data_IF_892346465121
#
_entry.id   IF_892346465121
#
_cell.length_a   1.000
_cell.length_b   1.000
_cell.length_c   1.000
_cell.angle_alpha   90.00
_cell.angle_beta   90.00
_cell.angle_gamma   90.00
#
_symmetry.space_group_name_H-M   'P 1'
#
loop_
_entity.id
_entity.type
_entity.pdbx_description
1 polymer ?
#
# COMPACT_ATOMS: atom_id res chain seq x y z
N UNK A 1 0.37 22.41 38.46
CA UNK A 1 0.61 21.39 38.94
C UNK A 1 -0.24 20.19 38.62
N UNK A 2 -0.54 19.59 37.29
CA UNK A 2 -1.86 18.56 37.05
C UNK A 2 -1.03 17.14 37.55
N UNK A 3 -1.88 16.71 39.02
CA UNK A 3 -2.22 15.27 39.16
C UNK A 3 -2.17 13.96 38.28
N UNK A 4 -1.14 13.99 37.44
CA UNK A 4 -1.02 12.31 36.90
C UNK A 4 -1.98 11.15 37.94
N UNK A 5 -3.31 11.57 37.93
CA UNK A 5 -3.73 10.08 38.08
C UNK A 5 -3.79 8.73 37.41
N UNK A 6 -2.52 8.11 37.64
CA UNK A 6 -2.12 6.79 37.22
C UNK A 6 -3.01 5.92 37.00
N UNK A 7 -3.87 5.87 35.91
CA UNK A 7 -4.91 4.57 35.49
C UNK A 7 -4.27 3.84 35.43
N UNK A 8 -4.33 2.64 35.61
CA UNK A 8 -3.73 1.37 35.36
C UNK A 8 -3.91 1.08 33.67
N UNK A 9 -4.91 1.26 33.13
CA UNK A 9 -4.81 1.54 31.37
C UNK A 9 -3.89 2.27 30.91
N UNK A 10 -3.68 3.53 31.63
CA UNK A 10 -2.47 4.26 30.83
C UNK A 10 -1.03 3.31 31.00
N UNK A 11 -0.90 2.76 32.40
CA UNK A 11 -0.32 1.65 32.66
C UNK A 11 0.40 0.59 31.33
N UNK A 12 -0.54 0.00 31.47
CA UNK A 12 -0.49 -1.10 30.53
C UNK A 12 -0.39 -0.57 29.36
N UNK A 13 -1.55 0.28 28.68
CA UNK A 13 -0.92 0.70 26.94
C UNK A 13 0.25 1.33 27.39
N UNK A 14 0.62 2.07 27.98
CA UNK A 14 2.36 2.62 27.86
C UNK A 14 3.40 1.33 28.15
N UNK A 15 3.39 0.58 28.90
CA UNK A 15 4.18 -0.71 28.72
C UNK A 15 4.19 -1.51 27.51
N UNK A 16 2.52 -1.83 26.87
CA UNK A 16 2.71 -2.51 25.46
C UNK A 16 3.29 -2.02 24.29
N UNK A 17 3.24 -0.11 24.43
CA UNK A 17 3.54 0.38 23.36
C UNK A 17 5.16 0.69 23.21
N UNK A 18 5.85 0.53 24.71
CA UNK A 18 7.16 0.70 25.03
C UNK A 18 7.59 -0.63 24.39
N UNK A 19 7.04 -2.13 24.82
CA UNK A 19 7.38 -2.94 24.52
C UNK A 19 7.38 -3.39 22.72
N UNK A 20 6.28 -2.58 22.06
CA UNK A 20 5.81 -3.06 20.47
C UNK A 20 7.21 -1.86 20.04
N UNK A 21 7.71 -0.64 20.99
CA UNK A 21 8.24 0.34 20.36
C UNK A 21 10.01 -0.28 20.17
N UNK A 22 10.13 -1.47 21.25
CA UNK A 22 11.49 -1.66 21.31
C UNK A 22 12.39 -1.93 20.46
N UNK A 23 12.10 -2.68 19.18
CA UNK A 23 12.87 -2.87 17.84
C UNK A 23 13.42 -1.86 17.27
N UNK A 24 12.43 -0.67 17.02
CA UNK A 24 12.49 0.62 16.55
C UNK A 24 13.12 1.58 17.46
N UNK A 25 13.12 1.33 18.78
CA UNK A 25 14.29 1.76 19.43
C UNK A 25 15.92 0.98 19.25
N UNK A 26 16.08 -0.02 19.29
CA UNK A 26 17.24 -0.84 18.90
C UNK A 26 17.73 -0.12 17.78
N UNK A 27 16.73 -0.19 16.68
CA UNK A 27 17.44 0.38 15.31
C UNK A 27 17.68 1.61 15.13
N UNK A 28 17.27 2.60 16.21
CA UNK A 28 17.39 4.05 16.08
C UNK A 28 19.17 3.99 16.98
N UNK A 29 19.35 3.30 18.00
CA UNK A 29 20.61 3.14 18.41
C UNK A 29 21.93 3.36 17.38
N UNK A 30 21.59 2.86 16.49
CA UNK A 30 22.70 2.36 15.01
C UNK A 30 22.84 3.64 15.06
N UNK A 31 22.33 5.30 14.85
CA UNK A 31 22.78 6.36 14.38
C UNK A 31 23.59 6.98 15.72
N UNK A 32 23.56 6.12 16.60
CA UNK A 32 24.96 6.58 17.71
C UNK A 32 26.28 5.54 17.51
N UNK A 33 26.03 4.69 16.52
CA UNK A 33 27.04 3.76 16.47
C UNK A 33 28.14 4.54 15.49
N UNK A 34 29.48 4.43 15.68
CA UNK A 34 30.20 4.93 15.05
C UNK A 34 30.67 4.36 13.80
N UNK A 35 30.79 4.54 12.71
CA UNK A 35 30.88 4.00 11.59
C UNK A 35 30.27 3.80 10.25
N UNK A 36 28.82 4.42 10.14
CA UNK A 36 27.87 4.20 9.41
C UNK A 36 27.62 5.15 8.31
N UNK A 37 28.54 6.10 8.61
CA UNK A 37 28.86 7.79 8.13
C UNK A 37 28.98 7.34 6.35
N UNK A 38 29.62 6.59 6.25
CA UNK A 38 30.07 6.46 4.61
C UNK A 38 29.28 5.57 3.85
N UNK A 39 28.65 4.58 4.73
CA UNK A 39 27.52 4.16 3.67
C UNK A 39 25.99 4.96 3.84
N UNK A 40 25.62 5.61 5.02
CA UNK A 40 24.75 6.66 4.24
C UNK A 40 25.03 7.38 3.33
N UNK A 41 25.95 8.34 3.63
CA UNK A 41 26.45 9.04 2.17
C UNK A 41 26.17 8.33 0.99
N UNK A 42 26.80 6.71 0.63
CA UNK A 42 26.61 6.43 -0.46
C UNK A 42 25.27 5.69 -0.94
N UNK A 43 24.31 5.36 0.05
CA UNK A 43 23.15 5.49 0.02
C UNK A 43 22.39 6.55 -0.12
N UNK A 44 22.70 7.63 0.24
CA UNK A 44 21.94 8.99 -0.02
C UNK A 44 22.06 9.94 -1.36
N UNK A 45 23.07 8.83 -2.02
CA UNK A 45 23.54 9.94 -2.78
C UNK A 45 23.44 8.55 -4.64
N UNK A 46 22.59 7.67 -4.14
CA UNK A 46 22.71 6.05 -5.19
C UNK A 46 21.00 6.51 -5.00
N UNK A 47 20.49 5.62 -4.18
CA UNK A 47 19.11 4.99 -4.00
C UNK A 47 18.01 5.69 -3.18
N UNK A 48 18.56 6.24 -2.57
CA UNK A 48 17.67 6.82 -1.74
C UNK A 48 16.77 8.05 -2.14
N UNK A 49 17.02 8.97 -3.22
CA UNK A 49 16.17 10.11 -3.63
C UNK A 49 15.44 9.33 -4.55
N UNK A 50 15.43 8.05 -5.21
CA UNK A 50 14.85 7.49 -6.09
C UNK A 50 13.70 6.54 -5.46
N UNK A 51 13.74 6.09 -4.29
CA UNK A 51 12.90 5.57 -3.66
C UNK A 51 11.82 6.35 -2.60
N UNK A 52 12.68 7.89 -2.41
CA UNK A 52 11.69 8.91 -1.57
C UNK A 52 10.97 8.99 -2.88
N UNK A 53 11.33 9.44 -4.28
CA UNK A 53 10.63 9.98 -5.18
C UNK A 53 9.23 8.64 -5.42
N UNK A 54 9.92 8.11 -5.72
CA UNK A 54 8.74 6.65 -6.41
C UNK A 54 7.99 6.51 -5.11
N UNK A 55 7.89 6.30 -3.71
CA UNK A 55 7.59 6.38 -2.91
C UNK A 55 6.20 7.54 -2.91
N UNK A 56 6.78 8.63 -2.82
CA UNK A 56 6.14 10.12 -3.07
C UNK A 56 4.93 9.89 -4.10
N UNK A 57 5.40 9.57 -5.48
CA UNK A 57 4.30 9.55 -6.55
C UNK A 57 3.52 8.82 -6.41
N UNK A 58 3.67 7.58 -5.48
CA UNK A 58 3.36 5.90 -5.65
C UNK A 58 1.91 6.80 -4.01
N UNK A 59 2.37 7.36 -2.90
CA UNK A 59 1.33 7.61 -1.83
C UNK A 59 0.48 8.39 -2.36
N UNK A 60 0.72 9.47 -3.98
CA UNK A 60 -0.14 10.85 -4.47
C UNK A 60 -0.96 10.06 -5.55
N UNK A 61 -0.39 9.08 -6.13
CA UNK A 61 -1.36 8.49 -7.45
C UNK A 61 -2.13 7.53 -6.67
N UNK A 62 -1.60 6.86 -5.72
CA UNK A 62 -2.95 5.74 -5.14
C UNK A 62 -3.78 6.50 -4.53
N UNK A 63 -3.00 7.38 -3.79
CA UNK A 63 -4.52 8.25 -2.62
C UNK A 63 -5.18 9.15 -3.52
N UNK A 64 -4.81 9.93 -4.75
CA UNK A 64 -5.77 10.29 -5.49
C UNK A 64 -6.89 9.38 -6.14
N UNK A 65 -6.40 8.23 -6.69
CA UNK A 65 -7.25 7.21 -6.90
C UNK A 65 -8.10 6.68 -6.07
N UNK A 66 -7.63 6.28 -4.84
CA UNK A 66 -8.78 5.82 -3.40
C UNK A 66 -9.29 6.92 -3.60
N UNK A 67 -9.11 8.23 -3.27
CA UNK A 67 -10.34 9.09 -2.75
C UNK A 67 -11.17 9.15 -3.87
N UNK A 68 -10.75 9.09 -5.25
CA UNK A 68 -11.66 9.78 -6.02
C UNK A 68 -12.82 7.98 -6.47
N UNK A 69 -12.49 6.90 -6.68
CA UNK A 69 -13.33 5.73 -6.88
C UNK A 69 -14.07 5.29 -5.27
N UNK A 70 -13.18 5.25 -4.17
CA UNK A 70 -13.48 5.05 -2.88
C UNK A 70 -14.74 6.04 -2.76
N UNK A 71 -14.52 6.99 -2.65
CA UNK A 71 -15.70 7.78 -2.34
C UNK A 71 -16.53 8.06 -3.48
N UNK A 72 -16.52 7.89 -4.94
CA UNK A 72 -17.56 7.59 -5.15
C UNK A 72 -18.35 6.47 -4.99
N UNK A 73 -17.44 5.27 -5.25
CA UNK A 73 -18.54 3.99 -4.74
C UNK A 73 -19.67 4.27 -3.45
N UNK A 74 -18.39 4.39 -2.53
CA UNK A 74 -19.05 4.78 -1.49
C UNK A 74 -20.55 5.82 -1.15
N UNK A 75 -20.57 6.85 -2.17
CA UNK A 75 -21.79 7.53 -2.45
C UNK A 75 -22.54 7.01 -3.08
N UNK A 76 -22.38 6.21 -4.18
CA UNK A 76 -23.43 5.66 -4.70
C UNK A 76 -24.30 4.61 -4.36
N UNK A 77 -23.62 3.22 -3.88
CA UNK A 77 -23.99 2.71 -3.08
C UNK A 77 -24.39 3.23 -1.46
N UNK A 78 -24.25 4.16 -1.01
CA UNK A 78 -24.79 4.99 0.35
C UNK A 78 -26.17 5.69 -0.03
N UNK A 79 -26.34 6.37 -1.05
CA UNK A 79 -27.20 7.36 -1.93
C UNK A 79 -28.48 7.03 -2.64
N UNK A 80 -27.91 6.54 -3.57
CA UNK A 80 -28.91 5.56 -4.49
C UNK A 80 -29.43 4.13 -4.56
N UNK A 81 -30.64 3.48 -5.26
CA UNK A 81 -31.23 2.61 -5.35
C UNK A 81 -31.08 1.52 -6.67
N UNK A 82 -30.22 0.80 -7.07
CA UNK A 82 -29.82 0.49 -8.15
C UNK A 82 -29.63 -0.97 -8.45
N UNK A 83 -30.15 -1.75 -9.34
CA UNK A 83 -29.70 -2.85 -9.40
C UNK A 83 -28.41 -3.87 -9.15
N UNK A 84 -28.43 -4.40 -8.28
CA UNK A 84 -26.92 -5.13 -8.17
C UNK A 84 -25.93 -4.04 -6.71
N UNK A 85 -26.52 -3.63 -6.28
CA UNK A 85 -26.54 -2.55 -5.19
C UNK A 85 -25.61 -3.50 -4.04
N UNK A 86 -26.23 -4.52 -3.44
CA UNK A 86 -25.71 -5.30 -2.62
C UNK A 86 -24.37 -6.38 -2.88
N UNK A 87 -24.07 -6.16 -4.07
CA UNK A 87 -23.13 -6.69 -4.79
C UNK A 87 -21.59 -6.09 -4.45
N UNK A 88 -21.96 -5.03 -4.78
CA UNK A 88 -20.85 -3.39 -4.23
C UNK A 88 -20.82 -3.72 -3.16
N UNK A 89 -21.89 -3.34 -2.42
CA UNK A 89 -21.13 -3.02 -0.65
C UNK A 89 -20.51 -4.26 -0.34
N UNK A 90 -20.42 -5.56 -0.78
CA UNK A 90 -19.99 -6.55 -0.28
C UNK A 90 -18.39 -6.45 -0.86
N UNK A 91 -18.48 -6.80 -1.91
CA UNK A 91 -17.68 -6.45 -3.10
C UNK A 91 -16.56 -5.28 -2.60
N UNK A 92 -17.35 -4.09 -1.96
CA UNK A 92 -15.64 -3.00 -1.84
C UNK A 92 -15.19 -3.19 -0.47
N UNK A 93 -15.74 -4.22 0.46
CA UNK A 93 -15.00 -4.71 1.79
C UNK A 93 -14.05 -6.28 1.34
N UNK A 94 -14.14 -6.64 0.33
CA UNK A 94 -13.49 -8.00 -0.25
C UNK A 94 -11.99 -7.51 0.26
N UNK A 95 -11.22 -6.70 -0.17
CA UNK A 95 -10.17 -6.33 -0.37
C UNK A 95 -9.88 -5.95 0.84
N UNK A 96 -10.19 -5.90 2.06
CA UNK A 96 -9.45 -5.64 3.33
C UNK A 96 -9.31 -6.87 3.60
N UNK A 97 -9.90 -8.08 3.59
CA UNK A 97 -9.70 -9.44 4.24
C UNK A 97 -8.75 -10.32 3.30
N UNK A 98 -8.10 -9.63 2.38
CA UNK A 98 -7.04 -10.35 1.69
C UNK A 98 -5.44 -9.60 2.03
N UNK A 99 -4.73 -11.10 2.22
CA UNK A 99 -3.34 -10.37 2.73
C UNK A 99 -2.61 -9.37 1.32
N UNK A 100 -1.81 -8.30 1.91
CA UNK A 100 -1.21 -7.89 0.28
C UNK A 100 -0.31 -8.13 -0.14
N UNK A 101 0.12 -9.38 0.06
CA UNK A 101 1.15 -10.18 -0.75
C UNK A 101 0.67 -11.13 -1.67
N UNK A 102 -0.63 -11.46 -1.33
CA UNK A 102 -1.58 -12.38 -2.26
C UNK A 102 -2.48 -11.47 -2.95
N UNK A 103 -2.74 -10.44 -3.20
CA UNK A 103 -3.26 -9.84 -3.77
C UNK A 103 -2.02 -8.78 -5.03
N UNK A 104 -0.89 -8.48 -4.82
CA UNK A 104 0.01 -8.58 -5.48
C UNK A 104 0.38 -9.36 -6.39
N UNK A 105 0.74 -10.71 -5.89
CA UNK A 105 0.40 -12.12 -6.89
C UNK A 105 -0.62 -12.12 -8.01
N UNK A 106 -1.78 -11.96 -6.97
CA UNK A 106 -2.81 -11.99 -8.37
C UNK A 106 -2.95 -11.25 -9.67
N UNK A 107 -2.60 -9.52 -9.00
CA UNK A 107 -2.35 -8.65 -10.01
C UNK A 107 -1.12 -8.88 -10.77
N UNK A 108 0.00 -9.53 -10.48
CA UNK A 108 1.26 -9.52 -11.66
C UNK A 108 0.25 -11.03 -12.33
N UNK A 109 0.02 -11.70 -11.86
CA UNK A 109 -0.54 -12.95 -12.87
C UNK A 109 -1.35 -13.02 -13.50
N UNK A 110 -2.48 -11.42 -13.56
CA UNK A 110 -3.45 -11.25 -14.12
C UNK A 110 -3.00 -10.78 -15.42
N UNK A 111 -1.69 -9.76 -14.57
CA UNK A 111 -1.97 -8.62 -15.62
C UNK A 111 -0.73 -8.92 -16.72
N UNK A 112 0.28 -10.26 -16.24
CA UNK A 112 1.75 -9.91 -16.71
C UNK A 112 1.96 -10.22 -17.94
N UNK A 113 2.46 -10.55 -19.14
CA UNK A 113 1.87 -10.59 -20.28
C UNK A 113 1.45 -12.00 -20.75
N UNK A 114 1.89 -13.49 -20.12
CA UNK A 114 0.94 -14.51 -20.15
C UNK A 114 -0.44 -14.50 -19.57
N UNK A 115 -0.68 -13.26 -19.48
CA UNK A 115 -1.88 -13.29 -17.94
C UNK A 115 -3.10 -13.71 -18.82
N UNK A 116 -3.79 -13.67 -18.03
CA UNK A 116 -5.46 -13.54 -18.85
C UNK A 116 -5.90 -12.48 -19.57
N UNK A 117 -5.66 -11.33 -18.94
CA UNK A 117 -5.84 -10.50 -19.45
C UNK A 117 -5.48 -10.09 -20.51
N UNK A 118 -3.82 -9.97 -20.98
CA UNK A 118 -3.13 -9.92 -22.05
C UNK A 118 -3.55 -10.57 -23.06
N UNK A 119 -3.89 -12.01 -22.95
CA UNK A 119 -3.98 -12.90 -23.52
C UNK A 119 -5.45 -12.85 -23.97
N UNK A 120 -6.53 -12.40 -23.78
CA UNK A 120 -7.79 -12.31 -23.78
C UNK A 120 -7.91 -10.76 -25.07
N UNK A 121 -6.87 -9.71 -24.65
CA UNK A 121 -6.91 -8.68 -25.37
C UNK A 121 -6.47 -9.16 -26.87
N UNK A 122 -5.16 -9.88 -27.00
CA UNK A 122 -4.47 -10.27 -27.81
C UNK A 122 -5.36 -11.00 -28.84
N UNK A 123 -6.25 -12.21 -28.36
CA UNK A 123 -6.96 -12.83 -29.17
C UNK A 123 -8.12 -12.82 -29.65
N UNK A 124 -8.53 -11.46 -28.88
CA UNK A 124 -10.14 -11.00 -29.53
C UNK A 124 -9.96 -9.69 -30.37
N UNK A 125 -8.70 -8.90 -30.51
CA UNK A 125 -8.39 -8.05 -31.28
C UNK A 125 -7.06 -8.43 -32.41
N UNK A 126 -6.83 -9.72 -32.23
CA UNK A 126 -5.29 -10.27 -33.22
C UNK A 126 -4.44 -9.57 -33.08
N UNK A 127 -4.01 -8.92 -31.41
CA UNK A 127 -2.94 -8.14 -31.18
C UNK A 127 -1.72 -8.77 -30.90
N UNK A 128 -0.59 -8.67 -31.91
CA UNK A 128 1.05 -9.21 -31.42
C UNK A 128 1.58 -8.06 -29.95
N UNK A 129 2.21 -8.20 -29.53
CA UNK A 129 3.33 -7.92 -28.18
C UNK A 129 3.90 -6.49 -29.09
N UNK A 130 3.74 -6.03 -30.11
CA UNK A 130 4.33 -4.97 -30.92
C UNK A 130 3.19 -3.87 -31.10
N UNK A 131 1.95 -4.82 -30.96
CA UNK A 131 0.91 -3.77 -31.48
C UNK A 131 0.13 -2.88 -30.12
N UNK A 132 0.02 -2.75 -28.96
CA UNK A 132 -0.18 -1.85 -27.77
C UNK A 132 1.06 -2.08 -26.85
N UNK A 133 1.29 -0.92 -25.99
CA UNK A 133 2.04 -0.74 -25.06
C UNK A 133 1.19 -1.53 -23.40
N UNK A 134 1.97 -1.91 -23.11
CA UNK A 134 1.45 -2.57 -21.58
C UNK A 134 2.48 -2.27 -20.33
N UNK A 135 1.82 -2.26 -18.87
CA UNK A 135 2.92 -1.83 -17.99
C UNK A 135 3.43 -3.14 -17.83
N UNK A 136 4.90 -3.08 -17.58
CA UNK A 136 5.59 -4.15 -17.04
C UNK A 136 5.08 -4.50 -15.55
N UNK A 137 4.61 -5.98 -15.26
CA UNK A 137 4.14 -5.99 -13.98
C UNK A 137 4.83 -7.46 -13.09
#
# INVERSE_FOLDING_TARGET
MTRLHLNPLLVVSAAVAALVGLPVASVLTNILSGGTGAIWSHLAATVLPDYVANTLVLCLTVGLGVVVVGVATAWLTTMHEFPGRRIFEWALILPLAMPAYVLAYVYTDFLQFVGPLQSFLRESFGWSKADYWFPEV
#
